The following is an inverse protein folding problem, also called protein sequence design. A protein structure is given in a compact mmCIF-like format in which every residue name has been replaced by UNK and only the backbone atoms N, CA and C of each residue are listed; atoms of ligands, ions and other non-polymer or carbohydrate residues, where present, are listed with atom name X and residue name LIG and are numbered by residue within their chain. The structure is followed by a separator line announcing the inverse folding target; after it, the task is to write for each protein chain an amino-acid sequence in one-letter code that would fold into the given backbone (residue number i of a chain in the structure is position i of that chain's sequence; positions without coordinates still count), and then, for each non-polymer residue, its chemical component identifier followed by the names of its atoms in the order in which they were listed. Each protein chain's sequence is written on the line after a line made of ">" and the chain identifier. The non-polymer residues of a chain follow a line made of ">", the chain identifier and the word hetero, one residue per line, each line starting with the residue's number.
data_IF_637625160801
#
_entry.id   IF_637625160801
#
_cell.length_a   1.000
_cell.length_b   1.000
_cell.length_c   1.000
_cell.angle_alpha   90.00
_cell.angle_beta   90.00
_cell.angle_gamma   90.00
#
_symmetry.space_group_name_H-M   'P 1'
#
loop_
_entity.id
_entity.type
_entity.pdbx_description
1 polymer ?
#
# COMPACT_ATOMS: atom_id res chain seq x y z
N UNK A 1 6.54 26.02 -11.89
CA UNK A 1 6.98 24.73 -11.58
C UNK A 1 7.02 23.94 -12.77
N UNK A 2 8.31 23.42 -12.76
CA UNK A 2 8.33 22.77 -14.24
C UNK A 2 7.65 21.01 -14.39
N UNK A 3 6.92 20.72 -15.39
CA UNK A 3 6.32 19.75 -15.41
C UNK A 3 7.14 18.14 -15.27
N UNK A 4 8.74 19.20 -15.95
CA UNK A 4 9.78 18.17 -16.01
C UNK A 4 10.57 17.74 -14.39
N UNK A 5 10.28 18.03 -13.57
CA UNK A 5 10.29 17.87 -11.98
C UNK A 5 9.08 16.83 -11.18
N UNK A 6 7.83 16.56 -12.24
CA UNK A 6 7.37 15.69 -11.21
C UNK A 6 7.27 14.60 -10.29
N UNK A 7 8.46 13.94 -11.23
CA UNK A 7 8.99 12.32 -10.52
C UNK A 7 9.88 13.06 -8.85
N UNK A 8 10.34 13.80 -9.29
CA UNK A 8 11.24 14.72 -7.63
C UNK A 8 9.88 14.75 -6.98
N UNK A 9 8.47 15.75 -7.02
CA UNK A 9 7.75 15.85 -6.50
C UNK A 9 6.97 14.75 -5.74
N UNK A 10 6.46 13.84 -6.75
CA UNK A 10 6.16 12.66 -6.44
C UNK A 10 6.74 11.47 -5.65
N UNK A 11 8.21 11.77 -5.51
CA UNK A 11 9.02 11.06 -4.73
C UNK A 11 9.48 11.90 -3.29
N UNK A 12 9.53 13.14 -3.27
CA UNK A 12 9.63 14.15 -2.02
C UNK A 12 7.99 13.88 -1.53
N UNK A 13 6.59 13.78 -1.96
CA UNK A 13 5.48 13.54 -1.22
C UNK A 13 5.64 12.06 -0.27
N UNK A 14 5.74 11.08 -1.20
CA UNK A 14 5.60 9.99 -1.18
C UNK A 14 6.64 9.64 0.46
N UNK A 15 7.90 10.13 0.37
CA UNK A 15 8.83 9.97 1.72
C UNK A 15 8.38 10.43 2.37
N UNK A 16 7.94 11.81 2.42
CA UNK A 16 6.85 12.73 3.37
C UNK A 16 6.42 12.27 4.08
N UNK A 17 5.13 11.80 3.07
CA UNK A 17 3.73 10.95 3.79
C UNK A 17 4.25 9.89 4.51
N UNK A 18 5.29 8.84 4.03
CA UNK A 18 5.57 7.75 4.41
C UNK A 18 6.39 8.17 5.71
N UNK A 19 7.43 8.97 6.36
CA UNK A 19 8.08 9.66 7.14
C UNK A 19 6.99 9.77 8.39
N UNK A 20 6.32 10.41 7.89
CA UNK A 20 4.97 11.44 9.10
C UNK A 20 4.61 10.48 9.46
N UNK A 21 3.76 9.19 8.49
CA UNK A 21 2.82 8.21 9.32
C UNK A 21 3.69 7.26 9.57
N UNK A 22 4.71 6.84 9.97
CA UNK A 22 5.72 6.06 10.24
C UNK A 22 5.53 6.58 12.11
N UNK A 23 6.22 7.98 11.82
CA UNK A 23 6.62 8.81 13.64
C UNK A 23 5.37 8.70 14.25
N UNK A 24 4.08 8.89 13.90
CA UNK A 24 3.02 9.14 14.58
C UNK A 24 2.19 7.58 15.00
N UNK A 25 3.22 7.04 14.58
CA UNK A 25 2.46 5.24 14.76
C UNK A 25 3.43 4.14 15.61
N UNK A 26 4.89 5.19 15.97
CA UNK A 26 5.83 4.33 16.50
C UNK A 26 6.24 2.57 15.72
N UNK A 27 5.99 2.87 14.97
CA UNK A 27 5.92 1.15 14.39
C UNK A 27 6.90 1.78 13.25
N UNK A 28 8.23 0.72 13.19
CA UNK A 28 9.49 0.26 12.35
C UNK A 28 9.06 -0.62 11.72
N UNK A 29 8.99 -0.24 10.24
CA UNK A 29 8.59 -1.21 8.80
C UNK A 29 6.81 -1.13 8.61
N UNK A 30 6.63 -0.38 8.86
CA UNK A 30 4.92 -0.14 8.63
C UNK A 30 4.88 -0.34 7.33
N UNK A 31 5.43 0.44 6.48
CA UNK A 31 5.99 0.57 4.94
C UNK A 31 5.33 -0.75 4.36
N UNK A 32 6.14 -1.62 4.75
CA UNK A 32 6.12 -3.06 4.47
C UNK A 32 4.97 -4.14 4.93
N UNK A 33 4.09 -3.50 6.39
CA UNK A 33 3.51 -4.46 6.48
C UNK A 33 2.16 -4.06 5.67
N UNK A 34 1.95 -2.35 6.17
CA UNK A 34 0.60 -1.82 5.51
C UNK A 34 -0.08 -2.09 4.84
N UNK A 35 0.23 -2.65 3.25
CA UNK A 35 -0.58 -3.06 2.34
C UNK A 35 -0.61 -4.13 2.81
N UNK A 36 -0.49 -5.16 3.32
CA UNK A 36 -0.80 -6.64 3.85
C UNK A 36 -2.12 -6.54 4.57
N UNK A 37 -1.70 -5.17 5.55
CA UNK A 37 -3.09 -5.33 6.70
C UNK A 37 -3.78 -5.31 6.25
N UNK A 38 -3.93 -3.72 5.35
CA UNK A 38 -4.76 -3.21 5.12
C UNK A 38 -5.94 -4.15 3.99
N UNK A 39 -4.92 -4.18 3.07
CA UNK A 39 -5.72 -5.57 1.89
C UNK A 39 -6.54 -6.81 2.47
N UNK A 40 -6.01 -7.04 3.52
CA UNK A 40 -6.96 -7.96 4.28
C UNK A 40 -8.14 -7.34 5.46
N UNK A 41 -7.92 -6.11 5.49
CA UNK A 41 -9.08 -5.41 6.17
C UNK A 41 -10.03 -4.57 4.99
N UNK A 42 -9.63 -4.46 3.69
CA UNK A 42 -10.81 -3.72 2.77
C UNK A 42 -11.34 -5.20 2.12
N UNK A 43 -10.84 -6.20 1.83
CA UNK A 43 -11.32 -7.58 1.30
C UNK A 43 -12.32 -8.36 1.61
N UNK A 44 -13.44 -8.32 1.23
CA UNK A 44 -14.68 -9.11 1.58
C UNK A 44 -14.64 -10.13 1.17
N UNK A 45 -13.52 -10.79 0.75
CA UNK A 45 -12.61 -12.30 0.10
C UNK A 45 -12.01 -12.60 0.94
N UNK A 46 -12.00 -14.16 1.05
CA UNK A 46 -10.87 -14.81 2.00
C UNK A 46 -9.40 -14.30 0.87
N UNK A 47 -8.35 -13.70 1.57
CA UNK A 47 -7.34 -13.61 0.68
C UNK A 47 -6.42 -14.52 0.99
N UNK A 48 -5.81 -15.68 0.11
CA UNK A 48 -4.51 -16.37 0.33
C UNK A 48 -3.29 -15.53 0.19
N UNK A 49 -2.18 -16.06 -0.12
CA UNK A 49 -0.97 -15.33 0.39
C UNK A 49 -0.78 -15.56 -1.63
N UNK A 50 -0.93 -16.10 -2.07
CA UNK A 50 -1.07 -16.14 -3.17
C UNK A 50 -1.86 -14.51 -4.16
N UNK A 51 -3.08 -14.69 -3.60
CA UNK A 51 -4.32 -13.59 -3.78
C UNK A 51 -3.51 -12.64 -3.62
N UNK A 52 -2.79 -12.20 -2.55
CA UNK A 52 -2.41 -11.25 -2.31
C UNK A 52 -0.55 -10.78 -2.85
N UNK A 53 0.09 -11.73 -3.59
CA UNK A 53 0.99 -11.59 -3.81
C UNK A 53 0.90 -11.12 -5.45
N UNK A 54 -0.21 -11.40 -5.95
CA UNK A 54 -0.94 -10.75 -7.13
C UNK A 54 -1.67 -9.68 -7.37
N UNK A 55 -2.29 -9.30 -6.04
CA UNK A 55 -3.00 -7.79 -5.80
C UNK A 55 -1.69 -6.98 -5.09
N UNK A 56 -0.82 -7.16 -4.63
CA UNK A 56 0.13 -6.01 -4.10
C UNK A 56 0.92 -6.26 -5.45
N UNK A 57 1.38 -7.11 -6.74
CA UNK A 57 2.32 -7.27 -7.60
C UNK A 57 3.74 -6.96 -6.94
N UNK A 58 3.98 -8.45 -5.71
CA UNK A 58 4.92 -8.44 -5.83
C UNK A 58 5.21 -9.95 -5.68
N UNK A 59 7.06 -10.48 -5.55
CA UNK A 59 6.82 -11.85 -5.45
C UNK A 59 6.41 -12.44 -4.18
N UNK A 60 5.99 -13.71 -4.68
CA UNK A 60 5.37 -14.51 -3.38
C UNK A 60 6.49 -14.78 -2.30
N UNK A 61 7.67 -14.78 -2.87
CA UNK A 61 8.41 -15.28 -1.26
C UNK A 61 8.40 -14.09 -0.89
N UNK A 62 8.42 -12.59 -0.97
CA UNK A 62 8.08 -11.74 -0.24
C UNK A 62 6.84 -11.45 0.90
N UNK A 63 6.14 -11.96 0.07
CA UNK A 63 4.66 -11.86 0.71
C UNK A 63 4.33 -13.26 1.71
N UNK A 64 5.35 -13.95 1.63
CA UNK A 64 5.24 -15.61 2.63
C UNK A 64 6.39 -14.41 3.50
N UNK A 65 7.56 -14.04 3.68
CA UNK A 65 8.20 -13.70 4.68
C UNK A 65 7.09 -12.29 5.46
N UNK A 66 6.68 -11.61 4.87
CA UNK A 66 5.86 -10.59 5.49
C UNK A 66 4.92 -11.29 6.49
N UNK A 67 4.23 -12.19 5.54
CA UNK A 67 3.13 -12.63 6.29
C UNK A 67 3.71 -13.39 7.86
N UNK A 68 4.73 -14.38 7.60
CA UNK A 68 5.46 -15.10 8.54
C UNK A 68 5.69 -14.04 9.79
N UNK A 69 6.23 -12.94 9.48
CA UNK A 69 6.46 -11.83 10.16
C UNK A 69 5.12 -11.31 10.52
N UNK A 70 4.31 -11.16 10.36
CA UNK A 70 3.15 -10.71 10.99
C UNK A 70 2.42 -11.68 12.08
N UNK A 71 2.17 -12.52 11.53
CA UNK A 71 1.70 -13.84 11.87
C UNK A 71 2.53 -14.24 13.46
N UNK A 72 3.70 -14.12 13.50
CA UNK A 72 4.79 -14.01 15.11
C UNK A 72 4.67 -13.08 15.68
N UNK A 73 4.04 -11.96 14.84
CA UNK A 73 4.05 -10.41 16.18
C UNK A 73 2.68 -10.57 16.76
N UNK A 74 1.54 -11.04 15.87
CA UNK A 74 0.30 -11.52 16.31
C UNK A 74 -0.27 -10.19 15.72
N UNK A 75 -0.73 -10.08 14.37
CA UNK A 75 -1.21 -8.94 13.57
C UNK A 75 -2.47 -9.34 12.35
N UNK A 76 -1.79 -11.02 12.20
CA UNK A 76 -2.71 -12.02 11.23
C UNK A 76 -2.31 -13.56 11.76
N UNK A 77 -3.56 -13.97 11.79
CA UNK A 77 -3.46 -15.88 11.55
C UNK A 77 -3.65 -16.23 10.50
N UNK A 78 -3.41 -17.48 10.23
CA UNK A 78 -3.46 -17.99 8.82
C UNK A 78 -5.08 -19.08 9.16
N UNK A 79 -5.77 -19.30 8.32
CA UNK A 79 -6.57 -19.91 8.37
C UNK A 79 -6.92 -20.93 7.19
N UNK A 80 -7.17 -22.43 7.73
CA UNK A 80 -6.94 -23.15 6.44
C UNK A 80 -8.76 -23.45 5.39
N UNK A 81 -8.01 -23.17 4.19
CA UNK A 81 -8.96 -23.35 3.35
C UNK A 81 -9.95 -24.83 3.57
N UNK A 82 -10.94 -24.89 3.56
CA UNK A 82 -12.41 -25.83 3.65
C UNK A 82 -12.20 -26.83 3.15
N UNK A 83 -12.05 -26.38 1.40
CA UNK A 83 -11.67 -27.01 0.00
C UNK A 83 -10.54 -27.47 -0.17
N UNK A 84 -9.35 -26.84 0.03
CA UNK A 84 -7.65 -27.27 -0.13
C UNK A 84 -6.95 -27.06 0.86
N UNK A 85 -7.01 -27.86 1.60
CA UNK A 85 -6.28 -27.58 3.27
C UNK A 85 -4.60 -27.14 2.60
N UNK A 86 -4.14 -27.04 1.29
CA UNK A 86 -3.05 -26.99 1.06
C UNK A 86 -2.57 -24.79 0.97
N UNK A 87 -4.06 -24.43 0.97
CA UNK A 87 -4.63 -23.20 1.18
C UNK A 87 -4.67 -22.36 2.25
N UNK A 88 -4.00 -21.69 2.53
CA UNK A 88 -4.29 -21.12 3.78
C UNK A 88 -4.80 -19.24 4.02
N UNK A 89 -5.79 -18.97 4.25
CA UNK A 89 -6.03 -17.46 3.92
C UNK A 89 -5.58 -16.91 5.47
N UNK A 90 -5.65 -15.61 4.83
CA UNK A 90 -4.73 -14.47 5.92
C UNK A 90 -6.27 -13.90 6.21
N UNK A 91 -6.24 -13.88 7.58
CA UNK A 91 -7.26 -12.89 8.91
C UNK A 91 -6.19 -12.23 9.85
N UNK A 92 -6.94 -10.83 9.65
CA UNK A 92 -6.57 -9.91 11.33
C UNK A 92 -6.61 -10.45 12.33
N UNK A 93 -6.22 -10.78 13.61
CA UNK A 93 -5.86 -10.82 14.60
C UNK A 93 -6.69 -9.46 15.06
N UNK A 94 -7.04 -9.78 16.34
CA UNK A 94 -7.40 -8.58 17.82
C UNK A 94 -6.45 -7.60 17.42
N UNK A 95 -5.24 -7.78 17.60
CA UNK A 95 -4.19 -6.88 17.66
C UNK A 95 -3.91 -5.90 16.24
N UNK A 96 -4.03 -7.14 14.69
CA UNK A 96 -4.00 -6.45 13.84
C UNK A 96 -5.46 -5.34 13.59
N UNK A 97 -6.53 -6.01 13.95
CA UNK A 97 -7.62 -4.97 13.61
C UNK A 97 -7.81 -3.59 14.19
N UNK A 98 -7.11 -3.42 15.83
CA UNK A 98 -6.53 -2.26 16.20
C UNK A 98 -5.54 -1.83 15.92
N UNK A 99 -4.57 -2.46 15.28
CA UNK A 99 -3.48 -1.31 15.10
C UNK A 99 -3.47 -0.60 13.36
N UNK A 100 -4.69 -1.52 12.13
CA UNK A 100 -5.52 -1.56 11.15
C UNK A 100 -5.86 0.53 11.55
N UNK A 101 -6.93 0.44 12.47
CA UNK A 101 -7.85 1.61 13.10
C UNK A 101 -6.85 2.72 13.39
N UNK A 102 -6.01 2.06 13.97
CA UNK A 102 -5.16 3.06 14.27
C UNK A 102 -4.19 4.20 12.99
N UNK A 103 -3.81 2.90 12.31
CA UNK A 103 -3.32 3.24 11.03
C UNK A 103 -4.36 4.46 9.91
N UNK A 104 -5.41 4.18 9.89
CA UNK A 104 -6.60 4.71 9.13
C UNK A 104 -7.00 5.88 9.91
N UNK A 105 -6.55 5.94 10.99
CA UNK A 105 -6.92 6.94 11.68
C UNK A 105 -5.64 8.10 11.69
N UNK A 106 -4.74 7.76 11.40
CA UNK A 106 -3.37 8.28 11.23
C UNK A 106 -3.17 8.76 9.96
N UNK A 107 -3.56 8.00 8.62
CA UNK A 107 -4.07 7.88 7.20
C UNK A 107 -4.64 9.47 7.35
N UNK A 108 -6.03 9.50 8.34
CA UNK A 108 -6.95 10.57 7.86
C UNK A 108 -6.17 11.84 8.41
N UNK A 109 -5.74 11.83 9.53
CA UNK A 109 -5.22 12.99 10.05
C UNK A 109 -4.48 13.52 9.02
N UNK A 110 -3.39 12.84 8.56
CA UNK A 110 -2.17 13.24 7.54
C UNK A 110 -2.86 13.75 6.21
N UNK A 111 -3.93 13.18 6.04
CA UNK A 111 -4.63 13.22 4.54
C UNK A 111 -5.35 15.06 4.83
N UNK A 112 -5.88 15.21 6.05
CA UNK A 112 -6.12 16.33 6.70
C UNK A 112 -5.23 17.71 6.44
N UNK A 113 -4.15 17.34 7.05
CA UNK A 113 -2.84 18.19 6.60
C UNK A 113 -2.33 18.31 5.42
N UNK A 114 -2.28 17.41 4.47
CA UNK A 114 -2.37 17.53 3.19
C UNK A 114 -2.77 18.54 2.20
N UNK A 115 -4.29 18.55 2.65
CA UNK A 115 -4.78 19.05 2.01
C UNK A 115 -5.60 20.69 2.51
N UNK A 116 -4.63 20.98 3.43
CA UNK A 116 -4.76 22.36 3.82
C UNK A 116 -5.00 23.10 3.24
N UNK A 117 -5.68 23.85 3.16
CA UNK A 117 -5.75 25.51 1.90
C UNK A 117 -6.90 24.60 1.02
N UNK A 118 -7.03 23.38 0.66
CA UNK A 118 -7.74 23.43 -0.50
C UNK A 118 -9.35 22.75 -0.51
N UNK A 119 -9.77 23.68 -1.54
CA UNK A 119 -11.08 23.36 -1.33
C UNK A 119 -11.52 22.18 -1.85
N UNK A 120 -13.13 22.00 -1.22
CA UNK A 120 -13.16 19.95 -1.81
C UNK A 120 -13.54 20.20 -2.93
N UNK A 121 -13.50 20.99 -4.30
CA UNK A 121 -13.41 20.82 -5.87
C UNK A 121 -11.78 20.38 -5.73
N UNK A 122 -11.02 21.54 -5.65
CA UNK A 122 -8.88 20.59 -5.81
C UNK A 122 -9.12 19.84 -5.27
N UNK A 123 -9.51 19.22 -4.24
CA UNK A 123 -9.70 17.81 -3.26
C UNK A 123 -9.97 16.88 -4.21
N UNK A 124 -10.81 16.87 -4.78
CA UNK A 124 -11.73 15.91 -5.85
C UNK A 124 -10.78 16.18 -7.08
N UNK A 125 -10.65 17.13 -7.55
CA UNK A 125 -9.60 17.66 -8.80
C UNK A 125 -8.07 16.45 -8.44
N UNK A 126 -7.54 17.42 -7.81
CA UNK A 126 -6.61 16.80 -7.18
C UNK A 126 -6.50 15.25 -7.46
N UNK A 127 -7.55 14.19 -7.09
CA UNK A 127 -7.58 12.50 -6.61
C UNK A 127 -7.62 12.07 -8.15
N UNK A 128 -8.61 12.69 -9.11
CA UNK A 128 -8.87 12.10 -10.47
C UNK A 128 -7.79 12.39 -11.32
N UNK A 129 -7.15 13.71 -10.87
CA UNK A 129 -5.62 13.60 -12.06
C UNK A 129 -4.66 12.24 -11.48
N UNK A 130 -4.91 13.09 -10.11
CA UNK A 130 -3.12 11.14 -10.02
C UNK A 130 -4.03 10.21 -10.23
N UNK A 131 -5.20 9.91 -9.92
CA UNK A 131 -5.87 8.40 -10.86
C UNK A 131 -5.49 8.26 -11.79
N UNK A 132 -6.00 9.31 -12.95
CA UNK A 132 -5.83 9.03 -14.56
C UNK A 132 -3.94 9.18 -14.51
N UNK A 133 -3.13 9.71 -14.35
CA UNK A 133 -1.68 9.63 -13.78
C UNK A 133 -1.53 8.04 -13.89
N UNK A 134 -1.83 7.63 -12.93
CA UNK A 134 -1.30 6.63 -12.66
C UNK A 134 -2.19 4.95 -13.30
N UNK A 135 -3.30 5.35 -13.93
CA UNK A 135 -3.98 4.44 -15.08
C UNK A 135 -2.89 4.83 -16.06
N UNK A 136 -2.27 5.92 -16.61
CA UNK A 136 -2.46 5.82 -18.12
C UNK A 136 -0.59 5.17 -18.16
N UNK A 137 0.35 5.35 -16.30
CA UNK A 137 1.35 4.87 -16.39
C UNK A 137 1.18 3.31 -16.25
N UNK A 138 0.53 2.64 -15.42
CA UNK A 138 0.03 1.03 -15.19
C UNK A 138 0.06 0.45 -16.55
N UNK A 139 -0.71 1.05 -17.63
CA UNK A 139 -0.29 0.33 -18.63
C UNK A 139 0.47 0.40 -19.60
N UNK A 140 1.66 0.60 -18.89
CA UNK A 140 2.93 0.96 -19.99
C UNK A 140 3.64 -0.45 -19.50
N UNK A 141 4.12 -1.58 -20.38
CA UNK A 141 5.25 -1.94 -20.41
C UNK A 141 6.09 -2.05 -19.07
N UNK A 142 6.73 -2.39 -17.91
CA UNK A 142 7.25 -2.07 -17.57
C UNK A 142 8.60 -2.33 -17.60
N UNK A 143 9.03 -3.20 -18.74
CA UNK A 143 10.26 -3.25 -19.06
C UNK A 143 10.68 -2.02 -19.96
N UNK A 144 10.08 -1.78 -21.07
CA UNK A 144 10.29 -0.31 -21.78
C UNK A 144 10.54 0.81 -21.63
N UNK A 145 10.00 1.21 -20.19
CA UNK A 145 9.71 2.19 -19.97
C UNK A 145 11.17 2.63 -19.18
N UNK A 146 11.59 1.81 -18.01
CA UNK A 146 13.11 2.13 -17.55
C UNK A 146 14.14 1.84 -18.80
N UNK A 147 13.94 1.22 -19.85
CA UNK A 147 15.22 0.92 -21.02
C UNK A 147 14.46 2.16 -21.80
N UNK A 148 13.71 3.01 -22.13
CA UNK A 148 13.55 4.41 -22.78
C UNK A 148 13.73 5.43 -21.61
N UNK A 149 13.62 5.34 -20.58
CA UNK A 149 14.12 6.85 -19.63
C UNK A 149 15.91 6.64 -19.20
N UNK A 150 16.49 5.29 -19.51
CA UNK A 150 17.68 5.33 -19.18
C UNK A 150 18.62 5.74 -20.65
N UNK A 151 17.98 5.30 -21.62
CA UNK A 151 18.83 5.98 -23.21
C UNK A 151 19.39 4.98 -23.63
N UNK A 152 19.09 3.43 -23.22
CA UNK A 152 19.51 2.29 -23.73
C UNK A 152 18.59 1.41 -24.68
N UNK A 153 18.04 1.89 -25.21
CA UNK A 153 16.87 1.59 -26.76
C UNK A 153 18.08 2.50 -27.72
#
# INVERSE_FOLDING_TARGET
>A
MSIEAIGLYLHLLDKTYQKLLSYDLDFTGLERYFFVLWAIHESNEPLSQQNMADLLKVDKASIVRIVDDLEKKGYIKRTTNAEDKRVYFLELDKKGNRFIKDILEGINNLNEEMFIGFSPKEKELFMQLLHKAYQNLSQQPESDFFLKFLGKV
#
